data_IF_257919832415
#
_entry.id   IF_257919832415
#
_cell.length_a   1.000
_cell.length_b   1.000
_cell.length_c   1.000
_cell.angle_alpha   90.00
_cell.angle_beta   90.00
_cell.angle_gamma   90.00
#
_symmetry.space_group_name_H-M   'P 1'
#
loop_
_entity.id
_entity.type
_entity.pdbx_description
1 polymer ?
#
# COMPACT_ATOMS: atom_id res chain seq x y z
N UNK A 1 -15.07 11.09 10.47
CA UNK A 1 -15.41 9.68 9.25
C UNK A 1 -16.89 10.19 8.75
N UNK A 2 -16.97 10.00 7.49
CA UNK A 2 -18.36 9.85 6.91
C UNK A 2 -19.25 8.99 7.02
N UNK A 3 -20.41 10.21 8.16
CA UNK A 3 -21.30 9.33 9.02
C UNK A 3 -22.00 8.50 8.34
N UNK A 4 -22.76 8.69 6.83
CA UNK A 4 -23.57 7.99 6.47
C UNK A 4 -23.37 6.52 5.92
N UNK A 5 -21.88 6.85 5.29
CA UNK A 5 -21.34 5.67 4.76
C UNK A 5 -20.71 4.75 6.21
N UNK A 6 -20.66 4.86 6.64
CA UNK A 6 -20.56 4.25 8.07
C UNK A 6 -21.87 3.67 8.56
N UNK A 7 -22.98 4.31 8.87
CA UNK A 7 -23.78 4.25 9.65
C UNK A 7 -24.33 2.99 8.04
N UNK A 8 -24.61 2.95 7.44
CA UNK A 8 -24.93 1.97 6.15
C UNK A 8 -24.71 1.12 5.97
N UNK A 9 -22.57 0.97 6.07
CA UNK A 9 -21.82 -0.35 6.49
C UNK A 9 -22.70 -0.95 7.68
N UNK A 10 -22.31 -0.38 8.85
CA UNK A 10 -23.05 -1.50 9.79
C UNK A 10 -24.25 -1.86 9.82
N UNK A 11 -25.19 -1.01 9.10
CA UNK A 11 -27.34 -1.55 9.10
C UNK A 11 -26.80 -2.59 8.69
N UNK A 12 -25.92 -3.06 7.66
CA UNK A 12 -25.80 -3.88 6.11
C UNK A 12 -25.01 -5.23 6.92
N UNK A 13 -23.80 -5.05 7.36
CA UNK A 13 -22.94 -6.28 8.14
C UNK A 13 -23.75 -7.25 8.36
N UNK A 14 -23.40 -8.09 8.70
CA UNK A 14 -23.39 -9.46 9.18
C UNK A 14 -22.67 -10.32 9.20
N UNK A 15 -22.50 -11.17 10.27
CA UNK A 15 -20.89 -12.23 10.31
C UNK A 15 -20.91 -12.90 9.37
N UNK A 16 -21.74 -13.48 8.89
CA UNK A 16 -21.76 -14.08 7.48
C UNK A 16 -21.17 -13.74 6.22
N UNK A 17 -21.29 -12.40 6.11
CA UNK A 17 -20.26 -11.50 5.21
C UNK A 17 -18.83 -11.20 5.37
N UNK A 18 -18.46 -11.08 6.67
CA UNK A 18 -17.27 -10.87 7.60
C UNK A 18 -16.68 -12.41 7.22
N UNK A 19 -17.12 -13.45 7.52
CA UNK A 19 -16.11 -14.56 7.74
C UNK A 19 -16.26 -15.20 5.65
N UNK A 20 -17.06 -14.46 4.90
CA UNK A 20 -17.06 -15.04 3.48
C UNK A 20 -15.77 -13.94 2.99
N UNK A 21 -15.77 -13.02 3.54
CA UNK A 21 -14.52 -11.82 3.50
C UNK A 21 -13.40 -12.32 3.89
N UNK A 22 -13.11 -12.87 4.64
CA UNK A 22 -11.96 -13.47 5.58
C UNK A 22 -11.80 -14.94 4.42
N UNK A 23 -12.79 -15.83 4.51
CA UNK A 23 -12.20 -16.89 3.20
C UNK A 23 -11.80 -16.12 2.01
N UNK A 24 -12.25 -15.11 1.35
CA UNK A 24 -11.59 -14.62 0.41
C UNK A 24 -10.19 -14.41 1.02
N UNK A 25 -9.85 -13.33 1.64
CA UNK A 25 -8.31 -12.61 1.85
C UNK A 25 -7.46 -14.06 2.02
N UNK A 26 -7.97 -14.85 2.94
CA UNK A 26 -7.42 -16.42 3.54
C UNK A 26 -6.75 -17.15 2.28
N UNK A 27 -7.32 -17.40 1.27
CA UNK A 27 -7.75 -18.16 0.13
C UNK A 27 -6.90 -17.59 -1.69
N UNK A 28 -7.25 -16.15 -1.32
CA UNK A 28 -7.06 -15.69 -3.07
C UNK A 28 -5.21 -15.94 -3.39
N UNK A 29 -3.80 -15.97 -2.28
CA UNK A 29 -2.70 -16.15 -2.68
C UNK A 29 -2.20 -17.41 -2.11
N UNK A 30 -2.97 -18.73 -2.06
CA UNK A 30 -2.73 -20.10 -1.51
C UNK A 30 -2.82 -20.54 0.01
N UNK A 31 -2.26 -19.54 0.32
CA UNK A 31 -1.91 -19.30 2.05
C UNK A 31 -3.07 -18.09 3.33
N UNK A 32 -3.18 -18.46 4.08
CA UNK A 32 -4.15 -17.64 5.45
C UNK A 32 -3.34 -16.52 5.56
N UNK A 33 -3.65 -15.14 5.12
CA UNK A 33 -3.06 -13.81 5.92
C UNK A 33 -2.64 -14.39 7.18
N UNK A 34 -2.19 -13.71 7.82
CA UNK A 34 -1.68 -13.78 9.27
C UNK A 34 -1.69 -12.51 9.59
N UNK A 35 -2.60 -11.51 8.94
CA UNK A 35 -2.76 -10.25 10.02
C UNK A 35 -4.31 -10.58 10.53
N UNK A 36 -4.70 -9.94 11.24
CA UNK A 36 -6.04 -9.56 11.94
C UNK A 36 -6.24 -8.38 10.71
N UNK A 37 -7.78 -8.73 10.07
CA UNK A 37 -8.54 -7.80 9.20
C UNK A 37 -9.92 -6.96 10.05
N UNK A 38 -9.73 -5.78 9.92
CA UNK A 38 -10.73 -5.38 9.75
C UNK A 38 -12.12 -5.48 9.63
N UNK A 39 -13.33 -5.54 9.98
CA UNK A 39 -14.61 -5.80 9.84
C UNK A 39 -14.81 -4.84 8.82
N UNK A 40 -14.83 -3.90 8.82
CA UNK A 40 -14.88 -2.37 7.75
C UNK A 40 -14.08 -1.21 7.18
N UNK A 41 -13.87 -1.16 6.87
CA UNK A 41 -12.73 -0.25 5.88
C UNK A 41 -13.25 1.51 6.49
N UNK A 42 -11.66 2.18 6.22
CA UNK A 42 -12.22 3.40 6.78
C UNK A 42 -12.59 4.09 5.74
N UNK A 43 -13.25 5.12 5.78
CA UNK A 43 -14.28 6.21 5.17
C UNK A 43 -13.57 7.51 5.58
N UNK A 44 -12.60 7.27 4.39
CA UNK A 44 -12.05 8.80 4.56
C UNK A 44 -13.10 10.29 3.60
N UNK A 45 -13.20 10.92 4.41
CA UNK A 45 -14.19 12.64 4.19
C UNK A 45 -12.53 12.91 3.17
N UNK A 46 -13.64 13.98 2.37
CA UNK A 46 -12.56 14.31 1.00
C UNK A 46 -11.72 15.56 1.59
N UNK A 47 -12.43 15.85 2.61
CA UNK A 47 -11.40 17.04 3.23
C UNK A 47 -10.15 16.60 4.17
N UNK A 48 -10.62 15.28 4.32
CA UNK A 48 -9.22 14.50 5.33
C UNK A 48 -8.57 14.16 3.76
N UNK A 49 -9.16 13.59 2.97
CA UNK A 49 -7.95 13.10 1.60
C UNK A 49 -7.25 14.05 1.04
N UNK A 50 -7.65 15.27 1.26
CA UNK A 50 -7.41 16.35 0.11
C UNK A 50 -6.00 16.87 1.42
N UNK A 51 -5.79 16.77 2.69
CA UNK A 51 -4.89 17.21 3.13
C UNK A 51 -3.83 15.81 3.65
N UNK A 52 -3.98 14.67 3.00
CA UNK A 52 -3.26 13.63 3.16
C UNK A 52 -2.28 13.95 1.72
N UNK A 53 -3.44 13.87 0.76
CA UNK A 53 -2.58 13.71 -0.65
C UNK A 53 -1.44 15.26 -0.88
N UNK A 54 -2.28 16.45 -0.11
CA UNK A 54 -1.33 17.51 0.15
C UNK A 54 0.31 16.94 0.39
N UNK A 55 0.13 16.41 1.64
CA UNK A 55 1.26 16.32 2.56
C UNK A 55 1.94 15.47 1.60
N UNK A 56 1.54 14.34 0.77
CA UNK A 56 2.11 13.75 -0.05
C UNK A 56 3.02 14.32 -1.02
N UNK A 57 2.23 15.49 -1.67
CA UNK A 57 2.93 16.05 -2.73
C UNK A 57 4.03 16.90 -2.05
N UNK A 58 3.93 17.94 -1.09
CA UNK A 58 4.99 18.74 -0.34
C UNK A 58 6.01 17.58 0.00
N UNK A 59 5.69 16.34 0.28
CA UNK A 59 7.33 15.63 0.89
C UNK A 59 7.75 15.35 -0.66
N UNK A 60 7.47 14.92 -1.37
CA UNK A 60 7.58 14.49 -2.54
C UNK A 60 8.39 15.20 -3.47
N UNK A 61 7.78 16.79 -3.76
CA UNK A 61 8.62 18.26 -4.24
C UNK A 61 9.70 17.91 -3.42
N UNK A 62 9.75 17.89 -2.36
CA UNK A 62 11.77 18.23 -1.69
C UNK A 62 12.21 17.17 -1.87
N UNK A 63 11.83 16.02 -1.49
CA UNK A 63 12.80 14.72 -1.68
C UNK A 63 13.43 14.81 -3.65
N UNK A 64 12.41 15.18 -4.58
CA UNK A 64 12.45 15.18 -5.49
C UNK A 64 13.22 16.68 -5.99
N UNK A 65 13.97 17.33 -5.41
CA UNK A 65 14.56 18.92 -5.40
C UNK A 65 15.57 18.34 -6.16
N UNK A 66 16.24 19.34 -6.87
CA UNK A 66 17.47 19.14 -7.48
C UNK A 66 18.55 19.13 -6.45
N UNK A 67 18.71 19.48 -5.55
CA UNK A 67 19.61 19.83 -4.55
C UNK A 67 19.44 18.97 -3.02
N UNK A 68 18.24 18.19 -3.11
CA UNK A 68 17.76 16.97 -1.77
C UNK A 68 18.66 16.21 -1.71
N UNK A 69 19.56 15.24 -2.55
CA UNK A 69 20.89 15.05 -2.58
C UNK A 69 21.85 15.56 -1.83
N UNK A 70 21.96 16.66 -2.14
CA UNK A 70 23.42 17.32 -1.32
C UNK A 70 22.88 17.77 -0.16
N UNK A 71 22.28 17.93 0.50
CA UNK A 71 21.51 18.81 2.01
C UNK A 71 21.50 16.93 2.80
N UNK A 72 20.65 15.98 2.01
CA UNK A 72 20.68 14.85 2.63
C UNK A 72 22.05 13.95 2.65
N UNK A 73 23.17 14.39 2.47
CA UNK A 73 24.30 13.40 1.76
C UNK A 73 25.22 13.23 2.97
N UNK A 74 25.16 13.96 4.39
CA UNK A 74 25.65 13.89 5.62
C UNK A 74 25.06 13.21 6.16
N UNK A 75 23.71 12.36 5.76
CA UNK A 75 22.86 11.48 7.02
C UNK A 75 23.20 10.43 6.64
N UNK A 76 24.10 9.98 5.38
CA UNK A 76 24.47 8.45 5.23
C UNK A 76 25.88 8.54 5.73
N UNK A 77 26.40 7.26 6.48
CA UNK A 77 27.83 7.32 7.20
C UNK A 77 28.98 6.55 5.45
N UNK A 78 30.12 7.10 5.42
CA UNK A 78 30.43 6.55 4.28
C UNK A 78 30.18 5.29 4.41
N UNK A 79 30.86 4.27 5.37
CA UNK A 79 30.74 3.35 4.94
C UNK A 79 29.72 2.13 4.77
N UNK A 80 28.22 3.01 4.62
CA UNK A 80 27.06 2.39 4.39
C UNK A 80 26.86 3.13 2.82
N UNK A 81 27.45 3.92 1.99
CA UNK A 81 26.74 3.84 0.92
C UNK A 81 27.20 2.76 -0.50
N UNK A 82 26.01 2.78 -0.60
CA UNK A 82 26.05 1.48 -1.96
C UNK A 82 26.29 2.43 -2.98
N UNK A 83 27.10 1.88 -4.03
CA UNK A 83 27.76 1.69 -5.44
C UNK A 83 26.65 2.15 -6.37
N UNK A 84 26.54 3.34 -7.39
CA UNK A 84 25.69 2.85 -8.39
C UNK A 84 23.82 3.04 -7.84
N UNK A 85 23.56 3.45 -7.32
CA UNK A 85 22.23 4.26 -6.70
C UNK A 85 21.31 4.69 -7.90
N UNK A 86 20.02 4.51 -7.31
CA UNK A 86 19.33 5.20 -8.45
C UNK A 86 19.08 6.75 -8.03
N UNK A 87 18.89 7.87 -9.55
CA UNK A 87 18.82 9.07 -8.66
C UNK A 87 17.77 9.63 -7.70
N UNK A 88 16.36 8.35 -7.34
CA UNK A 88 15.35 8.19 -6.63
C UNK A 88 15.13 7.43 -6.69
N UNK A 89 13.96 7.15 -5.34
CA UNK A 89 13.50 5.95 -5.02
C UNK A 89 12.10 5.68 -5.85
N UNK A 90 12.18 4.36 -6.70
CA UNK A 90 10.96 3.69 -7.10
C UNK A 90 9.97 3.52 -6.34
N UNK A 91 10.31 3.09 -4.82
CA UNK A 91 8.55 3.27 -4.32
C UNK A 91 8.94 3.98 -2.75
N UNK A 92 7.71 4.45 -2.33
CA UNK A 92 7.64 5.81 -1.13
C UNK A 92 6.44 5.23 -0.96
N UNK A 93 7.00 5.21 0.45
CA UNK A 93 5.36 5.07 2.01
C UNK A 93 5.32 5.84 2.62
N UNK A 94 3.98 6.66 3.09
CA UNK A 94 3.95 8.13 3.90
C UNK A 94 2.91 7.35 4.87
N UNK A 95 3.56 7.15 5.74
CA UNK A 95 2.46 6.71 7.18
C UNK A 95 1.76 8.12 7.61
N UNK A 96 0.95 8.54 8.06
CA UNK A 96 -0.06 9.83 8.61
C UNK A 96 -1.24 9.14 9.74
N UNK A 97 -0.52 9.73 10.91
CA UNK A 97 -1.25 9.58 12.25
C UNK A 97 -2.27 11.09 11.94
N UNK A 98 -3.49 10.80 12.17
CA UNK A 98 -4.90 11.39 11.75
C UNK A 98 -5.19 11.93 13.21
N UNK A 99 -4.89 13.46 13.57
CA UNK A 99 -5.10 13.78 14.68
C UNK A 99 -6.31 14.61 14.59
N UNK A 100 -6.59 15.56 15.87
CA UNK A 100 -7.77 16.89 15.95
C UNK A 100 -6.51 18.45 16.37
N UNK A 101 -6.79 18.73 15.30
CA UNK A 101 -6.29 20.39 15.74
C UNK A 101 -6.56 21.61 16.75
N UNK A 102 -6.61 22.32 17.03
CA UNK A 102 -7.29 23.17 17.75
C UNK A 102 -8.63 23.50 17.94
N UNK A 103 -9.18 23.57 16.27
CA UNK A 103 -10.26 24.04 15.99
C UNK A 103 -10.87 22.52 15.84
N UNK A 104 -10.80 21.32 16.41
CA UNK A 104 -11.22 20.01 16.55
C UNK A 104 -11.05 19.22 14.86
N UNK A 105 -11.00 19.94 13.79
CA UNK A 105 -10.66 19.00 12.99
C UNK A 105 -9.95 18.11 12.09
N UNK A 106 -9.83 17.29 11.69
CA UNK A 106 -8.90 16.04 11.05
C UNK A 106 -7.87 16.69 10.51
N UNK A 107 -6.57 16.60 11.10
CA UNK A 107 -5.27 16.51 10.27
C UNK A 107 -4.62 15.97 10.36
N UNK A 108 -3.93 15.48 8.96
CA UNK A 108 -2.86 14.70 9.41
C UNK A 108 -1.49 14.64 9.88
N UNK A 109 -0.57 14.11 10.62
CA UNK A 109 0.90 14.28 10.82
C UNK A 109 1.63 13.49 10.30
N UNK A 110 2.69 13.35 9.89
CA UNK A 110 3.51 12.30 8.79
C UNK A 110 4.23 11.08 10.47
N UNK A 111 4.19 10.39 10.56
CA UNK A 111 4.40 9.54 11.55
C UNK A 111 6.32 8.91 10.59
N UNK A 112 5.97 8.61 9.64
CA UNK A 112 7.30 7.88 8.93
C UNK A 112 6.89 7.86 7.36
N UNK A 113 8.15 8.08 7.04
CA UNK A 113 8.57 7.81 5.22
C UNK A 113 9.63 6.62 5.19
N UNK A 114 8.83 5.85 4.38
CA UNK A 114 9.24 4.10 3.96
C UNK A 114 9.97 4.31 2.58
N UNK A 115 11.07 3.71 2.29
CA UNK A 115 11.26 3.09 0.78
C UNK A 115 10.99 1.78 0.58
N UNK A 116 10.22 0.99 1.32
CA UNK A 116 10.26 -0.14 1.65
C UNK A 116 8.62 -0.99 1.03
N UNK A 117 9.30 -1.82 -0.35
CA UNK A 117 8.22 -2.13 -1.64
C UNK A 117 7.10 -3.35 -0.87
N UNK A 118 6.13 -3.30 0.21
CA UNK A 118 5.65 -4.09 0.85
C UNK A 118 3.83 -3.99 0.97
N UNK A 119 3.15 -4.87 1.00
CA UNK A 119 1.95 -5.06 1.34
C UNK A 119 0.75 -4.43 -0.10
N UNK A 120 0.99 -3.89 -0.95
CA UNK A 120 1.05 -3.31 -2.18
C UNK A 120 -0.34 -4.59 -3.02
N UNK A 121 -0.45 -5.51 -3.04
CA UNK A 121 -0.39 -6.61 -3.43
C UNK A 121 -2.08 -6.98 -2.42
N UNK A 122 -1.42 -7.19 -1.58
CA UNK A 122 -2.36 -7.53 0.06
C UNK A 122 -3.50 -6.27 0.26
N UNK A 123 -2.93 -5.29 0.04
CA UNK A 123 -4.00 -4.20 -0.13
C UNK A 123 -4.98 -3.83 -1.16
N UNK A 124 -4.77 -4.37 -2.39
CA UNK A 124 -5.24 -4.08 -3.38
C UNK A 124 -6.08 -5.78 -3.07
N UNK A 125 -6.02 -6.93 -2.43
CA UNK A 125 -6.57 -7.91 -2.50
C UNK A 125 -8.03 -7.38 -1.55
N UNK A 126 -7.47 -6.64 -0.55
CA UNK A 126 -8.58 -6.44 0.68
C UNK A 126 -9.65 -5.33 0.10
N UNK A 127 -9.30 -4.07 -0.67
CA UNK A 127 -10.02 -3.55 -0.89
C UNK A 127 -11.26 -3.99 -2.10
N UNK A 128 -10.34 -4.91 -3.05
CA UNK A 128 -11.13 -6.13 -3.66
C UNK A 128 -12.11 -6.45 -2.80
N UNK A 129 -11.90 -7.69 -1.60
CA UNK A 129 -12.89 -8.06 -1.03
C UNK A 129 -13.63 -7.50 -0.33
N UNK A 130 -13.57 -6.54 0.00
CA UNK A 130 -14.81 -5.24 0.81
C UNK A 130 -15.74 -5.50 -0.20
N UNK A 131 -15.37 -4.49 -1.20
CA UNK A 131 -16.53 -4.63 -2.88
C UNK A 131 -16.98 -5.53 -2.83
N UNK A 132 -16.30 -6.47 -2.67
CA UNK A 132 -17.24 -8.03 -3.19
C UNK A 132 -17.96 -8.56 -2.30
N UNK A 133 -18.05 -8.11 -0.62
CA UNK A 133 -18.71 -8.96 0.29
C UNK A 133 -19.63 -7.74 1.12
N UNK A 134 -19.26 -6.34 1.00
CA UNK A 134 -20.00 -5.48 1.21
C UNK A 134 -20.47 -4.76 0.71
N UNK A 135 -21.89 -3.68 0.68
CA UNK A 135 -22.31 -2.72 -0.11
C UNK A 135 -21.35 -1.83 -0.19
N UNK A 136 -19.70 -1.17 -0.81
CA UNK A 136 -19.34 0.02 -0.67
C UNK A 136 -19.74 0.90 -1.84
N UNK A 137 -19.94 2.03 -1.60
CA UNK A 137 -20.10 2.86 -2.44
C UNK A 137 -19.80 3.41 -3.20
N UNK A 138 -20.14 3.39 -4.69
CA UNK A 138 -18.94 3.70 -6.33
C UNK A 138 -18.39 5.10 -5.79
N UNK A 139 -18.86 5.77 -5.31
CA UNK A 139 -17.74 7.02 -5.06
C UNK A 139 -16.71 6.86 -4.03
N UNK A 140 -16.32 5.70 -3.33
CA UNK A 140 -15.16 5.67 -2.90
C UNK A 140 -14.08 4.39 -3.72
N UNK A 141 -13.10 4.47 -3.56
CA UNK A 141 -11.77 3.92 -4.14
C UNK A 141 -10.48 4.01 -3.39
N UNK A 142 -9.95 2.68 -3.69
CA UNK A 142 -8.83 3.02 -3.34
C UNK A 142 -7.13 3.18 -3.84
N UNK A 143 -7.38 3.17 -5.21
CA UNK A 143 -6.88 3.53 -6.27
C UNK A 143 -6.74 5.10 -6.59
N UNK A 144 -5.69 5.63 -6.65
CA UNK A 144 -5.81 6.83 -7.44
C UNK A 144 -5.63 7.06 -8.95
N UNK A 145 -5.85 8.67 -9.29
CA UNK A 145 -5.85 8.65 -11.00
C UNK A 145 -6.60 7.85 -12.20
N UNK A 146 -7.45 7.28 -11.69
CA UNK A 146 -8.75 7.00 -11.97
C UNK A 146 -8.33 5.46 -12.81
N UNK A 147 -7.37 4.73 -12.12
CA UNK A 147 -6.85 3.60 -12.37
C UNK A 147 -7.77 2.51 -12.01
N UNK A 148 -8.34 1.19 -12.48
CA UNK A 148 -8.82 -0.07 -12.16
C UNK A 148 -7.64 -0.66 -11.52
N UNK A 149 -8.53 -2.38 -10.95
CA UNK A 149 -7.70 -3.04 -11.21
C UNK A 149 -6.51 -3.70 -11.88
N UNK A 150 -6.87 -3.60 -12.80
CA UNK A 150 -6.51 -4.05 -14.54
C UNK A 150 -5.30 -2.63 -14.49
N UNK A 151 -5.54 -1.92 -14.62
CA UNK A 151 -4.26 -0.88 -14.48
C UNK A 151 -3.39 -0.63 -13.77
N UNK A 152 -3.23 -1.10 -12.37
CA UNK A 152 -2.85 -0.94 -11.46
C UNK A 152 -1.83 -2.20 -11.35
N UNK A 153 -2.61 -3.72 -11.84
CA UNK A 153 -1.39 -4.44 -11.94
C UNK A 153 -0.81 -4.25 -13.46
N UNK A 154 -0.93 -3.44 -14.48
CA UNK A 154 -0.13 -3.11 -15.31
C UNK A 154 0.99 -2.08 -14.75
N UNK A 155 0.33 -1.35 -13.73
CA UNK A 155 1.42 -0.29 -13.14
C UNK A 155 2.29 -1.14 -12.14
N UNK A 156 2.10 -2.06 -11.58
CA UNK A 156 2.94 -2.41 -10.99
C UNK A 156 3.98 -3.34 -11.52
N UNK A 157 3.25 -3.93 -12.80
CA UNK A 157 4.33 -5.05 -13.91
C UNK A 157 5.42 -3.54 -14.31
N UNK A 158 5.24 -2.46 -14.88
CA UNK A 158 5.69 -1.57 -15.23
C UNK A 158 6.81 -1.48 -14.28
N UNK A 159 6.34 -0.81 -12.72
CA UNK A 159 7.57 -0.41 -12.26
C UNK A 159 8.31 -1.87 -11.44
N UNK A 160 8.01 -3.05 -11.65
CA UNK A 160 8.93 -3.86 -10.73
C UNK A 160 9.81 -4.88 -11.96
N UNK A 161 9.18 -4.76 -13.07
CA UNK A 161 9.72 -5.98 -14.01
C UNK A 161 10.59 -4.52 -14.83
N UNK A 162 9.70 -3.41 -15.58
CA UNK A 162 10.18 -2.79 -16.98
C UNK A 162 10.76 -3.27 -18.00
N UNK A 163 11.38 -2.89 -18.45
CA UNK A 163 11.73 -3.41 -20.15
C UNK A 163 12.58 -4.77 -19.38
N UNK A 164 12.99 -5.84 -18.72
CA UNK A 164 13.16 -6.54 -18.53
C UNK A 164 12.39 -7.77 -18.56
N UNK A 165 13.16 -8.72 -19.08
CA UNK A 165 12.04 -10.44 -19.23
C UNK A 165 11.83 -10.94 -17.99
N UNK A 166 10.74 -11.16 -17.50
CA UNK A 166 9.98 -11.83 -16.55
C UNK A 166 11.13 -12.82 -15.76
N UNK A 167 11.43 -13.21 -16.37
CA UNK A 167 12.52 -14.71 -16.11
C UNK A 167 13.60 -14.71 -15.48
N UNK A 168 13.44 -12.88 -15.51
CA UNK A 168 15.20 -12.03 -15.07
C UNK A 168 15.04 -11.32 -13.73
N UNK A 169 13.67 -11.34 -13.17
CA UNK A 169 13.11 -10.37 -11.73
C UNK A 169 12.93 -11.63 -11.19
N UNK A 170 13.53 -11.20 -10.01
CA UNK A 170 12.73 -12.05 -9.01
C UNK A 170 12.78 -10.94 -7.45
N UNK A 171 11.97 -11.85 -6.60
CA UNK A 171 11.99 -11.08 -5.13
C UNK A 171 12.54 -11.78 -4.42
N UNK A 172 13.50 -10.98 -4.28
CA UNK A 172 14.64 -11.26 -3.19
C UNK A 172 14.18 -10.93 -1.52
N UNK A 173 14.18 -12.44 -0.62
CA UNK A 173 13.79 -11.97 0.85
C UNK A 173 14.75 -13.09 2.05
N UNK A 174 15.14 -12.90 3.32
CA UNK A 174 15.60 -13.94 3.78
C UNK A 174 14.15 -14.41 4.55
N UNK A 175 14.47 -15.50 4.66
CA UNK A 175 13.27 -16.40 4.74
C UNK A 175 12.00 -16.06 4.81
N UNK A 176 10.95 -16.04 3.25
CA UNK A 176 9.90 -14.93 3.28
C UNK A 176 8.95 -15.66 3.44
N UNK A 177 8.86 -17.40 3.61
CA UNK A 177 7.55 -17.78 4.65
C UNK A 177 7.75 -17.75 6.24
N UNK A 178 8.50 -16.71 6.35
CA UNK A 178 8.29 -16.21 8.13
C UNK A 178 8.21 -15.28 8.19
N UNK A 179 8.25 -14.13 6.87
CA UNK A 179 7.64 -12.66 7.15
C UNK A 179 6.41 -12.82 7.58
N UNK A 180 5.91 -11.64 8.18
CA UNK A 180 4.46 -11.56 8.52
C UNK A 180 3.77 -10.80 7.12
N UNK A 181 4.31 -10.25 6.29
CA UNK A 181 4.00 -9.70 5.07
C UNK A 181 4.07 -10.44 4.53
N UNK A 182 4.19 -12.00 4.38
CA UNK A 182 4.53 -13.14 2.84
C UNK A 182 3.29 -12.90 2.05
N UNK A 183 1.89 -12.63 2.75
CA UNK A 183 0.86 -12.66 1.84
C UNK A 183 0.95 -11.54 0.16
N UNK A 184 2.17 -11.11 0.65
CA UNK A 184 2.03 -9.91 -0.60
C UNK A 184 3.27 -10.28 -1.48
N UNK A 185 3.99 -11.22 -1.13
CA UNK A 185 5.30 -12.21 -1.81
C UNK A 185 4.21 -12.76 -3.07
N UNK A 186 2.98 -13.30 -2.20
CA UNK A 186 1.91 -14.60 -3.11
C UNK A 186 1.60 -13.77 -4.14
N UNK A 187 1.18 -12.69 -3.47
CA UNK A 187 0.28 -11.83 -4.31
C UNK A 187 0.99 -10.80 -5.64
N UNK A 188 2.08 -10.72 -5.48
CA UNK A 188 3.05 -10.53 -6.59
C UNK A 188 3.30 -11.54 -7.49
N UNK A 189 3.55 -12.64 -6.88
CA UNK A 189 4.28 -13.48 -7.61
C UNK A 189 2.85 -14.19 -8.49
N UNK A 190 1.67 -14.20 -7.44
CA UNK A 190 0.49 -14.70 -8.53
C UNK A 190 0.23 -13.58 -9.65
N UNK A 191 -0.10 -12.20 -9.67
CA UNK A 191 0.07 -11.10 -10.46
C UNK A 191 0.78 -10.64 -11.60
N UNK A 192 2.49 -10.88 -11.20
CA UNK A 192 3.16 -10.78 -12.13
C UNK A 192 4.19 -12.00 -12.59
N UNK A 193 3.92 -12.76 -12.14
CA UNK A 193 4.45 -14.08 -12.53
C UNK A 193 5.99 -14.03 -12.08
N UNK A 194 6.66 -13.46 -11.01
CA UNK A 194 7.89 -13.32 -10.41
C UNK A 194 8.02 -14.75 -9.91
N UNK A 195 9.48 -14.99 -9.66
CA UNK A 195 9.81 -16.37 -8.36
C UNK A 195 10.10 -15.36 -7.37
N UNK A 196 9.38 -15.52 -5.93
CA UNK A 196 10.06 -15.35 -4.39
C UNK A 196 11.18 -15.93 -4.37
N UNK A 197 12.44 -15.52 -4.02
CA UNK A 197 13.51 -16.55 -3.56
C UNK A 197 14.38 -16.03 -1.80
N UNK A 198 14.50 -17.35 -1.33
CA UNK A 198 15.15 -16.92 -0.27
C UNK A 198 17.17 -16.73 -0.15
N UNK A 199 17.38 -15.73 0.40
CA UNK A 199 18.76 -15.59 0.38
C UNK A 199 19.76 -16.31 1.35
N UNK A 200 18.94 -17.23 2.20
CA UNK A 200 19.87 -17.77 3.34
C UNK A 200 19.59 -19.37 2.83
#
# INVERSE_FOLDING_TARGET
MHTGARQHFNDTFSQEKYQAFLQTVNTEFGEPCTFRVAETPVFIPKTLGKKLLQGVEDISELIAAPNFRQISEAAIPPHLRVPAEDAHTTFLQLDFGVCRDKNGELTPQLIEMQGFPSLYFYQHLLAYAYRKHFDIPEGYNHLFNGIDAPGYRELMRKVIIGDSKPENVILLEIEPEKQNTRIDFWGTQKHLGLKVLCLS
#
